data_IF_591620827139
#
_entry.id   IF_591620827139
#
_cell.length_a   1.000
_cell.length_b   1.000
_cell.length_c   1.000
_cell.angle_alpha   90.00
_cell.angle_beta   90.00
_cell.angle_gamma   90.00
#
_symmetry.space_group_name_H-M   'P 1'
#
loop_
_entity.id
_entity.type
_entity.pdbx_description
1 polymer ?
#
# COMPACT_ATOMS: atom_id res chain seq x y z
N UNK A 1 8.72 3.79 3.41
CA UNK A 1 8.78 4.18 4.89
C UNK A 1 8.23 3.52 5.49
N UNK A 2 8.02 2.56 5.98
CA UNK A 2 7.56 1.59 6.81
C UNK A 2 7.70 -0.28 6.28
N UNK A 3 8.07 -0.94 7.15
CA UNK A 3 7.77 -2.43 7.29
C UNK A 3 7.36 -2.91 8.08
N UNK A 4 6.12 -3.94 7.96
CA UNK A 4 5.93 -4.60 9.17
C UNK A 4 6.10 -6.59 8.52
N UNK A 5 7.15 -6.84 9.68
CA UNK A 5 7.32 -8.30 9.03
C UNK A 5 6.23 -8.97 9.92
N UNK A 6 4.96 -9.50 9.59
CA UNK A 6 4.08 -10.48 9.61
C UNK A 6 4.33 -11.40 10.40
N UNK A 7 5.11 -12.71 9.67
CA UNK A 7 5.35 -13.46 10.04
C UNK A 7 6.14 -13.60 11.57
N UNK A 8 7.11 -12.60 11.56
CA UNK A 8 7.89 -12.22 12.75
C UNK A 8 7.04 -11.82 14.02
N UNK A 9 6.52 -10.66 13.56
CA UNK A 9 5.39 -10.04 14.73
C UNK A 9 4.13 -11.01 15.44
N UNK A 10 3.81 -12.23 14.77
CA UNK A 10 2.64 -13.25 14.73
C UNK A 10 3.71 -14.32 15.79
N UNK A 11 4.94 -14.68 15.25
CA UNK A 11 5.77 -15.84 16.11
C UNK A 11 6.15 -14.77 17.64
N UNK A 12 6.60 -13.58 17.44
CA UNK A 12 6.92 -13.11 18.65
C UNK A 12 5.55 -12.83 19.82
N UNK A 13 4.20 -12.47 19.38
CA UNK A 13 3.20 -12.02 19.97
C UNK A 13 2.14 -12.86 20.22
N UNK A 14 1.99 -13.90 19.53
CA UNK A 14 1.25 -15.24 19.30
C UNK A 14 1.70 -16.64 19.39
N UNK A 15 3.00 -16.75 19.40
CA UNK A 15 4.11 -18.16 18.85
C UNK A 15 3.34 -18.79 18.27
N UNK A 16 2.88 -18.39 17.18
CA UNK A 16 2.02 -19.26 15.57
C UNK A 16 2.97 -18.74 14.83
N UNK A 17 3.04 -19.95 13.47
CA UNK A 17 3.50 -20.15 12.53
C UNK A 17 2.90 -19.88 11.38
N UNK A 18 3.96 -18.66 10.54
CA UNK A 18 3.20 -18.20 10.01
C UNK A 18 4.08 -18.10 8.16
N UNK A 19 3.12 -18.40 7.40
CA UNK A 19 3.88 -18.01 5.90
C UNK A 19 4.90 -16.89 5.77
N UNK A 20 5.92 -16.54 5.38
CA UNK A 20 6.22 -15.38 4.44
C UNK A 20 5.55 -14.46 4.34
N UNK A 21 5.63 -13.24 4.98
CA UNK A 21 4.24 -12.13 4.58
C UNK A 21 4.81 -10.33 5.52
N UNK A 22 5.14 -9.67 4.31
CA UNK A 22 5.49 -8.38 4.72
C UNK A 22 4.52 -7.35 4.06
N UNK A 23 4.38 -6.46 4.79
CA UNK A 23 3.48 -5.18 4.24
C UNK A 23 4.52 -3.95 4.44
N UNK A 24 4.34 -3.54 3.22
CA UNK A 24 5.46 -2.03 2.92
C UNK A 24 4.82 -1.09 2.86
N UNK A 25 5.13 0.08 3.31
CA UNK A 25 4.35 1.37 3.45
C UNK A 25 5.42 2.36 1.97
N UNK A 26 4.69 1.99 0.64
CA UNK A 26 5.31 3.11 -0.24
C UNK A 26 4.93 4.25 -0.53
N UNK A 27 5.88 5.60 0.06
CA UNK A 27 5.41 6.93 0.04
C UNK A 27 5.78 7.50 -1.40
N UNK A 28 5.09 8.40 -1.90
CA UNK A 28 5.95 9.87 -2.74
C UNK A 28 5.54 10.95 -2.06
N UNK A 29 6.31 11.50 -1.63
CA UNK A 29 6.24 13.16 -0.65
C UNK A 29 5.06 13.75 -1.38
N UNK A 30 5.89 14.34 -2.34
CA UNK A 30 4.98 15.44 -3.37
C UNK A 30 3.64 14.76 -3.51
N UNK A 31 3.14 14.04 -3.85
CA UNK A 31 1.84 13.23 -3.79
C UNK A 31 0.74 13.23 -2.59
N UNK A 32 1.30 12.74 -2.14
CA UNK A 32 0.56 12.61 -0.66
C UNK A 32 0.59 14.03 0.03
N UNK A 33 1.62 14.99 0.34
CA UNK A 33 1.28 16.32 0.43
C UNK A 33 0.25 16.62 -0.08
N UNK A 34 0.09 16.65 -1.86
CA UNK A 34 -1.45 16.72 -2.70
C UNK A 34 -2.34 16.58 -2.24
N UNK A 35 -2.21 15.15 -1.71
CA UNK A 35 -3.37 14.52 -1.11
C UNK A 35 -3.87 15.04 -0.32
N UNK A 36 -2.98 15.36 0.63
CA UNK A 36 -3.71 15.70 2.06
C UNK A 36 -4.16 17.24 2.35
N UNK A 37 -3.69 17.60 1.34
CA UNK A 37 -4.25 19.43 0.67
C UNK A 37 -5.42 19.11 0.60
N UNK A 38 -5.91 18.20 -0.42
CA UNK A 38 -6.98 17.69 -1.19
C UNK A 38 -8.55 17.50 -0.40
N UNK A 39 -7.89 16.09 0.73
CA UNK A 39 -8.80 15.66 1.84
C UNK A 39 -7.39 15.02 2.92
N UNK A 40 -7.99 15.93 4.02
CA UNK A 40 -7.16 15.85 5.20
C UNK A 40 -7.29 14.48 5.64
N UNK A 41 -8.21 13.70 5.41
CA UNK A 41 -8.70 12.34 6.35
C UNK A 41 -8.00 11.21 5.58
N UNK A 42 -7.39 11.38 4.06
CA UNK A 42 -6.83 10.39 3.09
C UNK A 42 -5.39 9.96 3.69
N UNK A 43 -5.00 10.27 4.99
CA UNK A 43 -3.95 10.02 5.55
C UNK A 43 -4.36 8.52 6.45
N UNK A 44 -5.98 8.40 6.61
CA UNK A 44 -6.19 7.17 6.99
C UNK A 44 -5.60 5.93 5.45
N UNK A 45 -5.81 6.02 4.60
CA UNK A 45 -5.10 5.39 3.65
C UNK A 45 -3.93 5.59 2.75
N UNK A 46 -2.82 6.22 3.61
CA UNK A 46 -1.85 6.70 3.51
C UNK A 46 -0.83 5.19 4.85
N UNK A 47 0.32 4.78 4.33
CA UNK A 47 1.11 5.31 2.75
C UNK A 47 0.82 3.94 1.95
N UNK A 48 0.81 4.01 0.30
CA UNK A 48 0.37 2.72 -0.29
C UNK A 48 1.19 1.79 -0.28
N UNK A 49 0.10 0.77 0.55
CA UNK A 49 0.32 -0.22 1.10
C UNK A 49 0.53 -1.81 0.03
N UNK A 50 2.08 -2.36 -0.29
CA UNK A 50 2.51 -3.06 -0.86
C UNK A 50 2.84 -4.58 0.13
N UNK A 51 2.34 -5.49 -0.15
CA UNK A 51 2.42 -6.40 0.22
C UNK A 51 3.32 -7.68 -0.37
N UNK A 52 4.28 -8.09 0.54
CA UNK A 52 5.00 -9.61 -0.27
C UNK A 52 4.85 -11.09 0.22
N UNK A 53 4.48 -11.48 0.03
CA UNK A 53 3.77 -12.79 0.80
C UNK A 53 4.25 -14.14 -0.43
N UNK A 54 4.29 -15.31 0.53
CA UNK A 54 4.72 -16.31 -0.33
C UNK A 54 2.94 -17.24 -0.80
N UNK A 55 2.69 -17.55 -1.50
CA UNK A 55 1.67 -18.52 -2.08
C UNK A 55 2.23 -19.76 -2.99
N UNK A 56 1.90 -20.87 -3.02
CA UNK A 56 2.35 -22.26 -3.59
C UNK A 56 3.67 -22.27 -3.98
N UNK A 57 4.64 -21.98 -3.21
CA UNK A 57 6.02 -21.71 -3.13
C UNK A 57 6.61 -20.57 -4.46
N UNK A 58 5.97 -19.36 -4.29
CA UNK A 58 6.13 -18.49 -5.42
C UNK A 58 6.31 -17.29 -4.32
N UNK A 59 7.05 -15.89 -4.48
CA UNK A 59 6.94 -14.87 -3.81
C UNK A 59 5.55 -14.02 -4.91
N UNK A 60 4.47 -13.52 -3.95
CA UNK A 60 3.73 -12.43 -4.66
C UNK A 60 3.46 -11.43 -4.30
N UNK A 61 3.58 -10.23 -5.07
CA UNK A 61 3.41 -8.68 -4.62
C UNK A 61 2.42 -7.92 -5.23
N UNK A 62 1.24 -7.37 -4.68
CA UNK A 62 0.38 -7.07 -4.55
C UNK A 62 0.53 -5.49 -3.90
N UNK A 63 -0.35 -4.62 -4.29
CA UNK A 63 -0.48 -3.14 -4.38
C UNK A 63 -1.46 -2.93 -3.95
N UNK A 64 -1.77 -2.18 -3.49
CA UNK A 64 -3.18 -0.88 -2.82
C UNK A 64 -3.55 -0.21 -4.24
N UNK A 65 -4.62 -0.43 -4.56
CA UNK A 65 -5.18 0.39 -5.79
C UNK A 65 -5.61 1.74 -5.51
N UNK A 66 -4.96 3.03 -5.17
CA UNK A 66 -4.48 4.19 -5.12
C UNK A 66 -6.41 4.60 -5.48
N UNK A 67 -6.58 4.37 -6.47
CA UNK A 67 -8.51 4.71 -7.20
C UNK A 67 -9.23 3.89 -5.70
N UNK A 68 -9.41 3.38 -5.41
CA UNK A 68 -10.07 2.92 -3.95
C UNK A 68 -10.61 4.52 -3.43
N UNK A 69 -9.40 4.98 -3.46
CA UNK A 69 -9.22 6.17 -2.46
C UNK A 69 -10.13 7.14 -2.59
N UNK A 70 -10.56 7.34 -3.74
CA UNK A 70 -11.67 8.78 -3.98
C UNK A 70 -13.09 7.75 -3.44
N UNK A 71 -13.12 6.73 -4.10
CA UNK A 71 -14.35 6.33 -3.36
C UNK A 71 -14.94 6.18 -1.68
N UNK A 72 -13.79 5.79 -1.08
CA UNK A 72 -13.98 5.69 0.14
C UNK A 72 -13.87 6.86 0.78
N UNK A 73 -13.10 8.31 0.69
CA UNK A 73 -13.18 8.69 0.94
C UNK A 73 -14.31 9.65 0.57
N UNK A 74 -15.40 9.63 -0.58
CA UNK A 74 -16.61 10.35 -1.36
C UNK A 74 -15.65 11.89 -1.87
N UNK A 75 -14.73 11.47 -2.38
CA UNK A 75 -14.11 13.23 -2.52
C UNK A 75 -13.14 13.02 -4.20
N UNK A 76 -14.40 13.39 -5.18
CA UNK A 76 -13.26 13.15 -6.88
C UNK A 76 -12.29 14.11 -6.94
N UNK A 77 -11.99 15.19 -6.16
CA UNK A 77 -10.64 16.04 -6.31
C UNK A 77 -9.43 15.11 -5.89
N UNK A 78 -9.48 14.14 -5.47
CA UNK A 78 -8.28 12.97 -5.26
C UNK A 78 -8.40 11.63 -6.16
N UNK A 79 -9.47 11.45 -7.44
CA UNK A 79 -9.26 10.93 -8.67
C UNK A 79 -8.00 10.97 -9.52
N UNK A 80 -7.82 12.47 -9.99
CA UNK A 80 -6.43 12.65 -10.86
C UNK A 80 -4.98 12.24 -10.13
N UNK A 81 -5.31 12.69 -8.71
CA UNK A 81 -3.93 12.09 -8.12
C UNK A 81 -3.62 10.31 -7.60
N UNK A 82 -5.23 10.04 -7.46
CA UNK A 82 -4.76 8.47 -7.24
C UNK A 82 -4.67 7.79 -8.80
N UNK A 83 -4.81 8.62 -9.93
CA UNK A 83 -5.37 7.80 -11.44
C UNK A 83 -2.93 7.98 -11.63
N UNK A 84 -2.30 8.93 -11.70
CA UNK A 84 -0.88 9.42 -11.32
C UNK A 84 -0.51 8.28 -10.96
N UNK A 85 -0.60 8.06 -9.40
CA UNK A 85 0.08 6.93 -8.19
C UNK A 85 -0.32 5.65 -9.09
N UNK A 86 -1.51 5.28 -9.32
CA UNK A 86 -1.54 4.17 -9.70
C UNK A 86 -0.86 3.67 -10.92
N UNK A 87 -0.78 4.20 -11.97
CA UNK A 87 -0.10 4.62 -13.06
C UNK A 87 1.44 4.15 -12.76
N UNK A 88 2.04 4.74 -11.80
CA UNK A 88 3.06 4.83 -10.98
C UNK A 88 3.82 3.19 -10.23
N UNK A 89 2.80 2.83 -9.52
CA UNK A 89 2.47 1.44 -8.97
C UNK A 89 2.76 0.69 -10.02
N UNK A 90 1.56 0.76 -11.08
CA UNK A 90 1.63 -0.49 -11.81
C UNK A 90 3.05 -0.69 -13.18
N UNK A 91 3.94 0.30 -13.06
CA UNK A 91 5.03 0.51 -13.78
C UNK A 91 6.05 -0.20 -12.65
N UNK A 92 6.23 -0.06 -11.41
CA UNK A 92 6.95 -1.26 -10.73
C UNK A 92 6.51 -2.52 -10.43
N UNK A 93 5.12 -2.49 -10.25
CA UNK A 93 4.68 -3.89 -10.46
C UNK A 93 5.42 -4.85 -11.66
N UNK A 94 5.04 -4.29 -12.87
CA UNK A 94 5.59 -4.78 -13.97
C UNK A 94 6.96 -5.22 -14.06
N UNK A 95 7.87 -4.60 -13.74
CA UNK A 95 8.96 -4.50 -13.27
C UNK A 95 9.65 -5.58 -12.59
N UNK A 96 8.94 -6.45 -11.85
CA UNK A 96 9.44 -7.62 -10.81
C UNK A 96 8.65 -8.91 -11.65
#
# INVERSE_FOLDING_TARGET
LTTIDVKETLKKKLNVDFKNYKILGACNPPFAHKALQAEEEIGLLLPCNVIVYEKSGKSIVAAFDPMSMSRVMDNTAIEPIAAEVKQRLERVIAAV
#
